data_IF_154424279580
#
_entry.id   IF_154424279580
#
_cell.length_a   1.000
_cell.length_b   1.000
_cell.length_c   1.000
_cell.angle_alpha   90.00
_cell.angle_beta   90.00
_cell.angle_gamma   90.00
#
_symmetry.space_group_name_H-M   'P 1'
#
loop_
_entity.id
_entity.type
_entity.pdbx_description
1 polymer ?
#
# COMPACT_ATOMS: atom_id res chain seq x y z
N UNK A 1 -3.65 18.43 1.65
CA UNK A 1 -3.07 19.95 0.68
C UNK A 1 -2.52 18.94 -0.86
N UNK A 2 -2.59 18.07 -1.03
CA UNK A 2 -1.85 17.47 -2.24
C UNK A 2 -3.50 16.88 -2.77
N UNK A 3 -4.32 16.33 -1.86
CA UNK A 3 -5.49 16.10 -2.92
C UNK A 3 -6.65 17.02 -3.70
N UNK A 4 -6.04 18.47 -2.88
CA UNK A 4 -6.82 19.58 -3.15
C UNK A 4 -6.42 19.95 -4.34
N UNK A 5 -4.86 20.10 -4.62
CA UNK A 5 -4.73 20.37 -5.51
C UNK A 5 -4.37 19.57 -6.63
N UNK A 6 -4.40 18.79 -6.65
CA UNK A 6 -4.74 17.29 -7.61
C UNK A 6 -6.47 17.28 -8.07
N UNK A 7 -6.93 17.56 -6.93
CA UNK A 7 -8.87 17.32 -7.45
C UNK A 7 -8.94 19.13 -8.53
N UNK A 8 -8.24 20.01 -7.70
CA UNK A 8 -8.39 21.25 -8.91
C UNK A 8 -8.07 21.42 -10.23
N UNK A 9 -6.29 20.43 -10.34
CA UNK A 9 -5.61 20.02 -11.36
C UNK A 9 -6.33 19.12 -12.42
N UNK A 10 -7.26 18.46 -12.09
CA UNK A 10 -8.03 17.59 -12.83
C UNK A 10 -9.92 17.79 -12.55
N UNK A 11 -10.21 18.81 -12.47
CA UNK A 11 -11.55 19.14 -12.07
C UNK A 11 -12.25 19.21 -13.10
N UNK A 12 -11.63 19.04 -14.09
CA UNK A 12 -12.61 19.12 -15.49
C UNK A 12 -12.95 17.34 -16.44
N UNK A 13 -11.92 16.49 -15.72
CA UNK A 13 -11.98 15.10 -15.68
C UNK A 13 -12.87 14.67 -14.69
N UNK A 14 -12.78 15.27 -13.53
CA UNK A 14 -13.63 14.51 -12.30
C UNK A 14 -15.25 15.42 -12.50
N UNK A 15 -15.39 16.46 -12.88
CA UNK A 15 -16.98 16.60 -13.50
C UNK A 15 -17.33 15.38 -14.72
N UNK A 16 -16.35 15.09 -15.83
CA UNK A 16 -17.15 14.21 -17.03
C UNK A 16 -17.49 12.83 -16.26
N UNK A 17 -16.45 12.53 -15.25
CA UNK A 17 -16.59 11.12 -14.40
C UNK A 17 -17.90 11.11 -13.83
N UNK A 18 -18.32 12.45 -13.05
CA UNK A 18 -19.52 12.38 -12.38
C UNK A 18 -20.70 12.70 -13.36
N UNK A 19 -20.33 13.13 -14.52
CA UNK A 19 -21.70 13.03 -15.23
C UNK A 19 -21.55 12.16 -15.64
N UNK A 20 -21.01 11.17 -16.35
CA UNK A 20 -20.51 9.98 -16.87
C UNK A 20 -21.51 8.49 -15.85
N UNK A 21 -20.92 8.62 -14.41
CA UNK A 21 -21.55 7.87 -13.50
C UNK A 21 -22.76 8.19 -12.98
N UNK A 22 -23.35 9.28 -13.20
CA UNK A 22 -24.51 9.91 -12.98
C UNK A 22 -25.69 9.04 -13.65
N UNK A 23 -24.97 9.34 -15.32
CA UNK A 23 -26.07 8.38 -16.60
C UNK A 23 -26.05 6.91 -16.21
N UNK A 24 -24.60 6.56 -15.90
CA UNK A 24 -24.58 4.65 -15.64
C UNK A 24 -25.70 4.58 -14.52
N UNK A 25 -25.99 5.08 -13.71
CA UNK A 25 -25.88 4.80 -11.91
C UNK A 25 -27.72 5.24 -11.78
N UNK A 26 -28.37 6.03 -12.82
CA UNK A 26 -29.53 6.85 -13.08
C UNK A 26 -30.04 8.04 -11.72
N UNK A 27 -28.75 8.33 -11.11
CA UNK A 27 -28.70 8.86 -10.16
C UNK A 27 -28.27 10.61 -10.52
N UNK A 28 -28.81 11.76 -9.48
CA UNK A 28 -28.61 13.01 -9.66
C UNK A 28 -26.92 13.22 -9.65
N UNK A 29 -26.33 13.84 -10.12
CA UNK A 29 -24.72 14.13 -9.63
C UNK A 29 -24.65 14.74 -8.97
N UNK A 30 -25.40 15.24 -8.32
CA UNK A 30 -25.23 16.05 -6.73
C UNK A 30 -25.39 14.58 -5.49
N UNK A 31 -25.76 13.46 -5.92
CA UNK A 31 -25.70 12.28 -4.90
C UNK A 31 -24.55 11.49 -5.29
N UNK A 32 -23.92 11.43 -6.49
CA UNK A 32 -22.68 10.89 -7.26
C UNK A 32 -21.70 11.56 -6.50
N UNK A 33 -21.16 12.66 -6.45
CA UNK A 33 -20.36 13.76 -5.98
C UNK A 33 -19.37 13.23 -4.95
N UNK A 34 -20.63 12.91 -3.49
CA UNK A 34 -19.94 12.37 -2.20
C UNK A 34 -19.15 11.23 -2.42
N UNK A 35 -20.14 10.06 -3.26
CA UNK A 35 -19.63 8.86 -3.27
C UNK A 35 -17.82 9.01 -4.06
N UNK A 36 -18.01 10.33 -5.22
CA UNK A 36 -16.81 10.45 -5.40
C UNK A 36 -15.77 10.80 -4.87
N UNK A 37 -16.14 11.77 -3.79
CA UNK A 37 -15.34 11.95 -3.14
C UNK A 37 -14.81 11.23 -1.73
N UNK A 38 -15.31 10.53 -1.61
CA UNK A 38 -15.38 9.47 -0.47
C UNK A 38 -14.27 8.40 -1.49
N UNK A 39 -14.39 8.07 -2.60
CA UNK A 39 -13.47 7.03 -3.57
C UNK A 39 -11.86 7.20 -3.81
N UNK A 40 -12.15 8.71 -3.68
CA UNK A 40 -11.11 9.74 -3.86
C UNK A 40 -10.19 10.05 -2.65
N UNK A 41 -11.13 9.94 -1.64
CA UNK A 41 -10.28 9.75 -0.45
C UNK A 41 -9.53 8.91 0.19
N UNK A 42 -10.26 7.78 -0.04
CA UNK A 42 -9.63 6.05 0.17
C UNK A 42 -8.36 5.92 -0.65
N UNK A 43 -8.50 6.33 -2.38
CA UNK A 43 -7.34 6.15 -3.02
C UNK A 43 -6.18 6.76 -2.41
N UNK A 44 -6.32 8.18 -2.03
CA UNK A 44 -5.13 8.74 -1.43
C UNK A 44 -4.58 8.26 -0.26
N UNK A 45 -5.43 7.40 0.39
CA UNK A 45 -4.67 7.00 2.16
C UNK A 45 -4.05 5.18 1.32
N UNK A 46 -4.78 4.99 0.48
CA UNK A 46 -3.44 3.74 0.16
C UNK A 46 -2.70 4.20 -0.83
N UNK A 47 -2.03 5.24 -0.97
CA UNK A 47 -1.13 5.84 -1.44
C UNK A 47 0.10 6.12 -0.52
N UNK A 48 -0.67 5.63 1.13
CA UNK A 48 1.32 5.87 1.72
C UNK A 48 2.17 4.93 1.10
N UNK A 49 3.43 5.39 1.12
CA UNK A 49 4.17 4.60 -0.02
C UNK A 49 4.52 3.50 1.30
N UNK A 50 4.81 2.26 0.84
CA UNK A 50 5.46 1.22 1.81
C UNK A 50 6.66 1.56 2.63
N UNK A 51 6.71 1.00 4.03
CA UNK A 51 7.59 1.76 4.40
C UNK A 51 9.63 1.71 3.82
N UNK A 52 9.66 0.73 3.23
CA UNK A 52 10.76 0.43 2.83
C UNK A 52 10.96 1.39 1.65
N UNK A 53 9.81 2.42 0.94
CA UNK A 53 10.66 3.70 0.07
C UNK A 53 10.27 4.86 0.96
N UNK A 54 9.99 4.91 1.73
CA UNK A 54 9.58 6.40 2.83
C UNK A 54 10.82 6.39 4.29
N UNK A 55 11.14 4.99 4.45
CA UNK A 55 11.91 4.88 6.05
C UNK A 55 13.42 5.89 5.93
N UNK A 56 13.75 6.48 6.75
CA UNK A 56 14.99 7.19 6.94
C UNK A 56 15.56 6.14 7.14
N UNK A 57 17.65 6.06 7.49
CA UNK A 57 17.76 5.02 8.13
C UNK A 57 17.79 4.79 9.75
N UNK A 58 17.52 5.62 10.09
CA UNK A 58 17.29 5.91 11.60
C UNK A 58 15.97 4.97 11.76
N UNK A 59 14.79 5.15 11.20
CA UNK A 59 13.48 4.21 11.39
C UNK A 59 13.60 2.58 10.75
N UNK A 60 14.60 2.91 9.70
CA UNK A 60 15.00 1.26 9.55
C UNK A 60 15.69 0.60 10.62
N UNK A 61 16.89 1.37 11.38
CA UNK A 61 17.47 0.72 12.33
C UNK A 61 16.89 0.25 13.68
N UNK A 62 15.87 1.09 14.48
CA UNK A 62 14.87 0.68 15.20
C UNK A 62 14.14 -0.42 14.74
N UNK A 63 13.27 -0.14 13.56
CA UNK A 63 12.10 -1.50 13.41
C UNK A 63 13.22 -2.32 13.22
N UNK A 64 14.50 -2.31 12.81
CA UNK A 64 15.23 -3.85 12.73
C UNK A 64 15.68 -4.52 14.25
N UNK A 65 15.82 -3.71 15.04
CA UNK A 65 15.73 -3.51 16.64
C UNK A 65 15.09 -3.88 17.13
N UNK A 66 13.65 -3.78 17.15
CA UNK A 66 12.35 -4.22 17.53
C UNK A 66 11.90 -5.40 17.28
N UNK A 67 12.46 -5.93 15.30
CA UNK A 67 11.65 -7.10 15.05
C UNK A 67 13.16 -8.43 15.63
N UNK A 68 14.42 -7.43 15.74
CA UNK A 68 15.41 -8.75 16.58
C UNK A 68 15.08 -8.86 17.47
N UNK A 69 14.71 -7.88 18.45
CA UNK A 69 14.56 -8.08 20.25
C UNK A 69 13.02 -9.07 20.40
N UNK A 70 12.26 -8.69 19.35
CA UNK A 70 10.81 -9.55 19.17
C UNK A 70 11.01 -10.54 19.48
N UNK A 71 12.10 -11.35 19.14
CA UNK A 71 12.19 -12.99 19.17
C UNK A 71 12.95 -13.85 20.51
N UNK A 72 12.28 -15.12 20.24
CA UNK A 72 12.85 -15.37 21.56
C UNK A 72 14.29 -16.03 21.55
N UNK A 73 15.24 -15.75 22.12
CA UNK A 73 16.51 -16.14 22.37
C UNK A 73 17.14 -17.42 22.29
N UNK A 74 15.90 -18.54 22.45
CA UNK A 74 16.20 -20.11 22.24
C UNK A 74 15.58 -20.75 21.03
N UNK A 75 15.68 -19.81 20.30
CA UNK A 75 15.35 -20.29 18.37
C UNK A 75 16.36 -21.81 18.35
N UNK A 76 15.91 -22.63 18.33
CA UNK A 76 16.99 -23.83 17.71
C UNK A 76 17.56 -23.32 16.98
N UNK A 77 18.87 -24.03 16.70
CA UNK A 77 19.59 -23.54 15.38
C UNK A 77 19.28 -24.25 14.23
N UNK A 78 19.34 -23.52 13.18
CA UNK A 78 18.72 -24.55 11.51
C UNK A 78 19.85 -25.67 11.50
N UNK A 79 19.74 -26.44 10.80
CA UNK A 79 20.35 -28.00 10.72
C UNK A 79 21.46 -27.74 9.75
N UNK A 80 22.41 -28.28 9.47
CA UNK A 80 23.48 -28.06 8.56
C UNK A 80 22.55 -28.06 6.74
N UNK A 81 21.75 -28.84 6.97
CA UNK A 81 21.00 -29.22 5.40
C UNK A 81 20.02 -27.58 5.24
N UNK A 82 19.26 -27.51 6.47
CA UNK A 82 18.51 -26.02 6.38
C UNK A 82 19.43 -24.68 6.09
N UNK A 83 20.60 -24.87 6.34
CA UNK A 83 21.27 -23.56 5.90
C UNK A 83 22.06 -23.83 4.52
N UNK A 84 22.55 -25.44 4.37
CA UNK A 84 22.75 -25.68 2.52
C UNK A 84 22.07 -24.94 1.31
N UNK A 85 23.07 -24.43 0.23
CA UNK A 85 22.38 -24.27 -0.95
C UNK A 85 21.15 -25.29 -1.22
N UNK A 86 21.62 -26.51 -1.10
CA UNK A 86 20.41 -27.80 -1.58
C UNK A 86 19.12 -27.18 -0.62
N UNK A 87 18.98 -26.90 1.06
CA UNK A 87 18.02 -26.87 1.56
C UNK A 87 17.38 -25.25 1.35
N UNK A 88 17.86 -24.25 0.61
CA UNK A 88 17.26 -22.96 0.64
C UNK A 88 16.96 -22.95 -0.98
N UNK A 89 17.51 -23.69 -2.05
CA UNK A 89 16.78 -23.91 -2.84
C UNK A 89 16.72 -25.74 -3.48
N UNK A 90 15.28 -25.83 -2.53
CA UNK A 90 14.98 -27.25 -3.15
C UNK A 90 14.90 -27.13 -4.49
N UNK A 91 16.11 -28.04 -5.15
CA UNK A 91 16.71 -28.19 -6.43
C UNK A 91 14.80 -28.75 -6.64
N UNK A 92 13.56 -28.41 -7.57
CA UNK A 92 12.29 -28.72 -8.06
C UNK A 92 13.64 -29.58 -9.21
N UNK A 93 12.60 -31.12 -8.61
CA UNK A 93 13.20 -32.09 -9.61
C UNK A 93 11.80 -31.60 -10.68
N UNK A 94 12.74 -30.95 -12.11
CA UNK A 94 11.86 -31.17 -13.41
C UNK A 94 12.12 -32.59 -13.83
#
# INVERSE_FOLDING_TARGET
MILQTWQQSHSQELQQITETLAKITQLPADAVKPHLDAMLEQLVKTTELPFYQTASDEEWITALNEWSSSHTKNTPILSDYAISRAGIYEDEEI
#
